data_IF_779276818448
#
_entry.id   IF_779276818448
#
_cell.length_a   1.000
_cell.length_b   1.000
_cell.length_c   1.000
_cell.angle_alpha   90.00
_cell.angle_beta   90.00
_cell.angle_gamma   90.00
#
_symmetry.space_group_name_H-M   'P 1'
#
loop_
_entity.id
_entity.type
_entity.pdbx_description
1 polymer ?
#
# COMPACT_ATOMS: atom_id res chain seq x y z
N UNK A 1 40.19 6.23 51.35
CA UNK A 1 39.44 7.63 51.46
C UNK A 1 39.35 7.98 49.93
N UNK A 2 37.78 7.68 49.68
CA UNK A 2 37.30 8.17 48.64
C UNK A 2 37.59 8.51 46.87
N UNK A 3 37.22 6.96 46.31
CA UNK A 3 35.86 7.60 45.07
C UNK A 3 35.96 8.44 44.69
N UNK A 4 36.22 8.19 43.50
CA UNK A 4 35.66 9.18 42.19
C UNK A 4 34.64 8.65 41.37
N UNK A 5 33.34 8.79 41.53
CA UNK A 5 32.33 8.61 41.02
C UNK A 5 32.37 9.36 39.71
N UNK A 6 32.96 8.79 38.79
CA UNK A 6 32.81 9.46 37.47
C UNK A 6 31.05 9.51 36.83
N UNK A 7 30.17 10.63 37.09
CA UNK A 7 29.09 10.89 36.42
C UNK A 7 29.58 10.52 35.02
N UNK A 8 28.89 9.50 34.25
CA UNK A 8 28.73 9.80 32.58
C UNK A 8 27.90 10.04 32.47
N UNK A 9 27.27 10.63 32.60
CA UNK A 9 25.38 11.16 31.57
C UNK A 9 25.12 10.47 30.61
N UNK A 10 23.91 9.57 30.60
CA UNK A 10 23.35 9.16 29.58
C UNK A 10 23.65 10.03 28.27
N UNK A 11 24.30 9.89 27.08
CA UNK A 11 24.33 10.55 25.69
C UNK A 11 23.02 9.56 25.39
N UNK A 12 21.63 9.73 25.68
CA UNK A 12 20.42 9.58 24.63
C UNK A 12 21.21 9.80 23.45
N UNK A 13 21.60 8.98 22.48
CA UNK A 13 21.71 9.47 21.03
C UNK A 13 20.38 9.58 19.98
N UNK A 14 19.64 10.41 20.39
CA UNK A 14 18.76 10.49 19.76
C UNK A 14 18.69 10.56 18.24
N UNK A 15 18.46 9.43 17.44
CA UNK A 15 18.46 9.63 16.40
C UNK A 15 16.79 9.79 15.83
N UNK A 16 16.53 10.96 16.39
CA UNK A 16 14.86 11.11 15.52
C UNK A 16 15.57 11.53 14.13
N UNK A 17 15.93 10.58 12.60
CA UNK A 17 15.64 10.81 11.53
C UNK A 17 15.26 9.86 10.73
N UNK A 18 13.74 9.77 10.50
CA UNK A 18 13.01 9.71 9.51
C UNK A 18 11.61 10.10 9.20
N UNK A 19 12.02 11.28 9.47
CA UNK A 19 10.88 12.62 9.35
C UNK A 19 10.79 13.60 7.85
N UNK A 20 11.13 13.31 6.74
CA UNK A 20 11.43 13.65 5.67
C UNK A 20 11.60 12.71 4.60
N UNK A 21 9.79 12.57 4.20
CA UNK A 21 9.34 11.90 3.18
C UNK A 21 7.61 12.47 3.02
N UNK A 22 7.15 13.43 3.24
CA UNK A 22 5.96 14.11 3.07
C UNK A 22 5.92 15.27 2.44
N UNK A 23 6.50 15.71 1.71
CA UNK A 23 6.52 16.79 0.70
C UNK A 23 6.12 16.31 -0.47
N UNK A 24 4.77 16.80 -0.74
CA UNK A 24 4.15 17.49 -1.92
C UNK A 24 4.16 16.44 -3.41
N UNK A 25 2.99 15.41 -3.24
CA UNK A 25 2.17 15.41 -4.63
C UNK A 25 1.08 15.28 -4.55
N UNK A 26 0.40 16.75 -4.45
CA UNK A 26 -0.62 17.32 -4.40
C UNK A 26 -1.77 16.17 -5.58
N UNK A 27 -1.66 15.12 -5.47
CA UNK A 27 -2.50 14.42 -5.61
C UNK A 27 -4.09 14.24 -5.17
N UNK A 28 -5.23 14.23 -5.35
CA UNK A 28 -6.20 13.83 -4.85
C UNK A 28 -6.43 12.51 -4.72
N UNK A 29 -5.55 11.90 -3.39
CA UNK A 29 -5.53 10.46 -3.95
C UNK A 29 -6.67 10.06 -3.33
N UNK A 30 -7.64 9.41 -3.82
CA UNK A 30 -8.85 8.85 -3.76
C UNK A 30 -8.86 7.97 -2.81
N UNK A 31 -8.78 7.55 -1.58
CA UNK A 31 -8.38 6.74 -0.12
C UNK A 31 -9.65 5.81 -0.46
N UNK A 32 -9.48 4.46 -0.61
CA UNK A 32 -10.08 3.19 -0.99
C UNK A 32 -11.27 3.26 0.64
N UNK A 33 -12.41 3.22 0.23
CA UNK A 33 -13.62 3.37 1.37
C UNK A 33 -13.44 2.53 2.77
N UNK A 34 -12.74 1.41 2.68
CA UNK A 34 -12.09 0.54 3.48
C UNK A 34 -11.45 1.29 4.59
N UNK A 35 -10.47 2.08 4.24
CA UNK A 35 -10.23 3.51 4.98
C UNK A 35 -10.90 4.83 5.72
N UNK A 36 -12.19 4.85 5.24
CA UNK A 36 -12.82 5.49 5.95
C UNK A 36 -12.87 5.86 7.20
N UNK A 37 -13.13 5.14 8.19
CA UNK A 37 -12.64 4.77 9.21
C UNK A 37 -11.32 4.53 9.99
N UNK A 38 -10.68 4.73 9.36
CA UNK A 38 -9.19 4.90 10.13
C UNK A 38 -8.48 5.56 10.24
N UNK A 39 -7.68 6.05 11.55
CA UNK A 39 -6.56 6.83 11.78
C UNK A 39 -6.25 7.70 10.60
N UNK A 40 -5.94 8.87 10.87
CA UNK A 40 -4.85 9.97 9.63
C UNK A 40 -4.23 8.94 9.60
N UNK A 41 -3.39 8.54 10.29
CA UNK A 41 -1.74 8.09 10.75
C UNK A 41 -1.77 6.29 9.45
N UNK A 42 -2.81 5.36 9.70
CA UNK A 42 -3.35 4.67 9.06
C UNK A 42 -3.53 4.97 7.75
N UNK A 43 -4.09 5.96 7.10
CA UNK A 43 -4.42 6.45 6.18
C UNK A 43 -3.15 7.01 5.40
N UNK A 44 -2.50 7.85 6.19
CA UNK A 44 -1.40 8.38 5.74
C UNK A 44 -0.09 6.98 5.17
N UNK A 45 -0.09 5.75 6.44
CA UNK A 45 0.58 4.95 5.91
C UNK A 45 0.16 4.08 4.37
N UNK A 46 -1.18 4.15 4.21
CA UNK A 46 -1.50 3.24 2.91
C UNK A 46 -1.10 4.35 2.05
N UNK A 47 -1.09 5.63 2.10
CA UNK A 47 -0.71 6.91 0.47
C UNK A 47 0.62 6.42 0.68
N UNK A 48 1.56 6.33 1.49
CA UNK A 48 3.10 6.39 1.79
C UNK A 48 3.25 4.52 0.93
N UNK A 49 2.54 3.96 0.71
CA UNK A 49 2.88 2.56 0.68
C UNK A 49 2.41 2.20 -0.88
N UNK A 50 1.22 2.87 -1.11
CA UNK A 50 0.87 2.89 -2.88
C UNK A 50 1.70 3.72 -3.61
N UNK A 51 2.11 5.17 -3.28
CA UNK A 51 2.85 5.63 -3.89
C UNK A 51 4.34 5.48 -3.87
N UNK A 52 4.63 5.08 -3.40
CA UNK A 52 6.40 3.88 -3.09
C UNK A 52 6.80 3.51 -4.50
N UNK A 53 7.69 4.42 -5.24
CA UNK A 53 7.84 3.52 -6.96
C UNK A 53 9.01 2.82 -6.44
N UNK A 54 9.80 2.39 -5.50
CA UNK A 54 10.48 1.71 -5.22
C UNK A 54 9.82 0.10 -4.86
N UNK A 55 8.83 -0.09 -4.63
CA UNK A 55 8.22 -1.27 -4.52
C UNK A 55 7.23 -2.03 -5.20
N UNK A 56 7.26 -3.23 -5.53
CA UNK A 56 6.40 -3.66 -6.37
C UNK A 56 4.90 -4.07 -6.02
N UNK A 57 4.18 -4.31 -7.28
CA UNK A 57 2.83 -4.17 -7.00
C UNK A 57 2.76 -5.44 -5.63
N UNK A 58 3.30 -6.63 -5.55
CA UNK A 58 2.90 -7.37 -5.08
C UNK A 58 3.50 -7.28 -3.02
N UNK A 59 4.83 -6.92 -3.08
CA UNK A 59 4.90 -6.44 -2.07
C UNK A 59 4.08 -4.95 -1.65
N UNK A 60 3.50 -4.19 -1.91
CA UNK A 60 3.00 -3.12 -1.78
C UNK A 60 1.35 -3.98 -0.92
N UNK A 61 1.03 -5.05 -1.76
CA UNK A 61 -0.11 -5.86 -1.61
C UNK A 61 0.64 -6.41 -0.45
N UNK A 62 1.14 -7.01 0.23
CA UNK A 62 1.30 -7.66 1.44
C UNK A 62 1.93 -6.48 2.49
N UNK A 63 2.59 -5.13 1.90
CA UNK A 63 2.54 -4.13 3.34
C UNK A 63 0.91 -3.62 3.41
N UNK A 64 -0.04 -3.55 2.59
CA UNK A 64 -1.14 -3.15 3.19
C UNK A 64 -1.76 -4.43 4.33
N UNK A 65 -1.70 -5.34 3.78
CA UNK A 65 -2.28 -6.54 4.08
C UNK A 65 -1.15 -6.63 5.87
N UNK A 66 -0.61 -6.20 6.25
CA UNK A 66 -0.27 -5.73 7.17
C UNK A 66 -0.40 -4.80 7.75
N UNK A 67 -0.99 -3.68 7.11
CA UNK A 67 -1.27 -2.13 7.46
C UNK A 67 -2.74 -2.83 8.32
N UNK A 68 -4.12 -3.53 7.85
CA UNK A 68 -4.95 -3.93 7.77
C UNK A 68 -4.94 -4.87 8.99
N UNK A 69 -4.12 -6.04 8.95
CA UNK A 69 -4.33 -7.13 9.94
C UNK A 69 -4.20 -6.04 11.48
N UNK A 70 -3.98 -5.07 11.45
CA UNK A 70 -3.58 -4.47 13.02
C UNK A 70 -4.56 -2.92 12.62
N UNK A 71 -5.74 -3.38 12.16
CA UNK A 71 -6.88 -1.99 12.37
C UNK A 71 -7.95 -3.11 13.17
N UNK A 72 -9.36 -2.74 13.04
CA UNK A 72 -10.68 -2.78 13.89
C UNK A 72 -10.89 -4.29 12.63
N UNK A 73 -11.90 -4.83 13.18
CA UNK A 73 -12.34 -5.76 12.34
C UNK A 73 -13.42 -5.87 11.13
N UNK A 74 -13.99 -4.31 12.03
CA UNK A 74 -14.75 -3.58 10.86
C UNK A 74 -13.86 -3.23 9.25
N UNK A 75 -12.45 -2.52 9.41
CA UNK A 75 -11.79 -1.89 8.46
C UNK A 75 -11.29 -3.52 8.04
N UNK A 76 -10.75 -4.71 8.13
CA UNK A 76 -10.33 -5.85 7.80
C UNK A 76 -11.46 -6.46 6.61
N UNK A 77 -12.88 -6.41 7.56
CA UNK A 77 -13.94 -7.01 6.74
C UNK A 77 -14.01 -5.84 5.49
N UNK A 78 -13.92 -4.80 5.69
CA UNK A 78 -14.05 -4.17 4.16
C UNK A 78 -13.39 -4.10 3.50
N UNK A 79 -11.60 -4.20 3.71
CA UNK A 79 -10.79 -4.75 2.96
C UNK A 79 -11.06 -6.06 2.19
N UNK A 80 -11.35 -7.13 2.58
CA UNK A 80 -11.97 -8.34 2.54
C UNK A 80 -12.59 -8.35 1.22
N UNK A 81 -13.84 -7.33 1.24
CA UNK A 81 -15.03 -6.81 0.29
C UNK A 81 -14.27 -6.19 -1.22
N UNK A 82 -13.39 -5.10 -0.85
CA UNK A 82 -12.39 -4.40 -1.67
C UNK A 82 -11.31 -5.83 -2.29
N UNK A 83 -11.10 -6.13 -1.88
CA UNK A 83 -10.43 -7.26 -2.33
C UNK A 83 -11.41 -8.29 -3.62
N UNK A 84 -12.38 -8.72 -2.79
CA UNK A 84 -13.20 -9.36 -3.72
C UNK A 84 -13.85 -8.35 -4.98
N UNK A 85 -14.14 -7.32 -4.76
CA UNK A 85 -14.67 -6.23 -5.82
C UNK A 85 -13.43 -6.03 -7.04
N UNK A 86 -11.91 -6.36 -6.58
CA UNK A 86 -10.94 -5.89 -7.60
C UNK A 86 -10.94 -7.23 -8.26
N UNK A 87 -10.83 -8.58 -7.88
CA UNK A 87 -10.77 -9.56 -8.27
C UNK A 87 -12.19 -10.01 -9.75
N UNK A 88 -12.75 -9.50 -8.92
CA UNK A 88 -14.46 -9.17 -10.21
C UNK A 88 -14.26 -8.42 -11.08
N UNK A 89 -13.84 -7.22 -10.95
CA UNK A 89 -13.27 -6.49 -12.10
C UNK A 89 -12.40 -7.38 -13.03
N UNK A 90 -10.87 -7.78 -12.26
CA UNK A 90 -10.42 -8.05 -13.10
C UNK A 90 -10.57 -9.44 -13.86
N UNK A 91 -11.18 -10.29 -13.59
CA UNK A 91 -12.02 -10.92 -14.32
C UNK A 91 -13.09 -10.80 -15.13
N UNK A 92 -13.73 -9.74 -15.28
CA UNK A 92 -14.54 -9.21 -16.18
C UNK A 92 -13.44 -8.20 -17.33
N UNK A 93 -12.32 -7.55 -16.83
CA UNK A 93 -11.95 -7.26 -17.75
C UNK A 93 -10.68 -8.11 -18.54
N UNK A 94 -10.00 -8.84 -17.81
CA UNK A 94 -9.11 -9.88 -18.15
C UNK A 94 -9.66 -11.08 -19.33
N UNK A 95 -10.71 -11.23 -19.30
CA UNK A 95 -11.41 -12.05 -19.64
C UNK A 95 -11.55 -11.67 -21.34
N UNK A 96 -12.12 -9.97 -21.27
CA UNK A 96 -12.37 -9.15 -22.12
C UNK A 96 -11.04 -8.75 -23.25
N UNK A 97 -10.35 -8.96 -22.18
CA UNK A 97 -9.09 -8.30 -23.67
C UNK A 97 -8.28 -9.34 -23.65
N UNK A 98 -7.95 -10.79 -23.44
CA UNK A 98 -8.56 -11.98 -24.01
C UNK A 98 -9.08 -12.14 -25.01
N UNK A 99 -10.78 -12.20 -25.01
CA UNK A 99 -11.15 -12.22 -26.31
C UNK A 99 -10.94 -11.66 -27.09
N UNK A 100 -10.46 -10.15 -27.07
CA UNK A 100 -10.00 -9.10 -28.32
C UNK A 100 -8.85 -9.11 -28.93
N UNK A 101 -7.56 -9.93 -28.16
CA UNK A 101 -6.68 -10.93 -28.17
C UNK A 101 -6.97 -12.24 -29.36
N UNK A 102 -7.94 -12.55 -29.20
CA UNK A 102 -7.95 -13.67 -29.87
C UNK A 102 -9.04 -13.62 -31.01
N UNK A 103 -9.66 -12.66 -31.40
CA UNK A 103 -10.05 -12.14 -32.62
C UNK A 103 -9.24 -11.16 -33.40
N UNK A 104 -8.25 -10.65 -32.72
CA UNK A 104 -7.26 -10.08 -33.53
C UNK A 104 -6.00 -11.14 -34.20
N UNK A 105 -5.70 -12.36 -33.60
CA UNK A 105 -5.29 -13.48 -34.06
C UNK A 105 -5.75 -14.11 -34.61
N UNK A 106 -7.14 -14.27 -35.02
CA UNK A 106 -7.89 -15.26 -35.83
C UNK A 106 -7.81 -14.09 -37.29
N UNK A 107 -7.90 -13.08 -36.95
CA UNK A 107 -8.18 -12.34 -38.51
C UNK A 107 -6.43 -11.95 -39.10
N UNK A 108 -5.45 -12.19 -38.00
CA UNK A 108 -4.33 -11.68 -39.23
C UNK A 108 -3.96 -13.33 -39.57
N UNK A 109 -4.48 -14.48 -39.31
CA UNK A 109 -4.23 -15.37 -40.12
C UNK A 109 -5.03 -15.71 -41.38
N UNK A 110 -5.61 -15.06 -41.53
CA UNK A 110 -6.64 -14.96 -42.92
C UNK A 110 -5.98 -13.78 -43.77
N UNK A 111 -4.74 -14.36 -44.25
CA UNK A 111 -4.18 -14.04 -45.51
C UNK A 111 -3.33 -14.65 -46.15
N UNK A 112 -3.74 -15.89 -46.51
CA UNK A 112 -3.19 -16.72 -48.02
C UNK A 112 -4.29 -16.71 -48.88
#
# INVERSE_FOLDING_TARGET
>A
MQSSTLCFAAVIIGIVAMTEAAKANGHDFNLPSFLDKADSASQQKYITIVTDPETSPTQKADRIDDLVKGQSETIQQAYALFQAQQNAIKDQFGVSVADEMKLTADDATVSV
#
